data_IF_799861261803
#
_entry.id   IF_799861261803
#
_cell.length_a   1.000
_cell.length_b   1.000
_cell.length_c   1.000
_cell.angle_alpha   90.00
_cell.angle_beta   90.00
_cell.angle_gamma   90.00
#
_symmetry.space_group_name_H-M   'P 1'
#
loop_
_entity.id
_entity.type
_entity.pdbx_description
1 polymer ?
#
# COMPACT_ATOMS: atom_id res chain seq x y z
N UNK A 1 29.54 13.07 9.78
CA UNK A 1 29.35 13.30 8.47
C UNK A 1 27.85 13.03 8.07
N UNK A 2 26.79 14.04 8.24
CA UNK A 2 25.42 14.08 7.52
C UNK A 2 25.20 13.85 6.30
N UNK A 3 25.41 12.86 5.25
CA UNK A 3 25.10 12.92 4.34
C UNK A 3 23.60 13.07 3.74
N UNK A 4 23.65 14.16 3.25
CA UNK A 4 22.21 14.82 2.59
C UNK A 4 22.30 14.16 0.74
N UNK A 5 21.07 13.34 0.64
CA UNK A 5 20.74 12.75 -0.54
C UNK A 5 19.86 13.79 -0.84
N UNK A 6 20.12 14.44 -2.54
CA UNK A 6 19.24 15.09 -2.80
C UNK A 6 18.95 14.29 -4.81
N UNK A 7 17.72 13.75 -4.48
CA UNK A 7 16.88 13.62 -5.58
C UNK A 7 16.29 14.25 -6.24
N UNK A 8 16.34 13.97 -7.59
CA UNK A 8 15.73 15.28 -8.76
C UNK A 8 14.23 14.25 -8.95
N UNK A 9 13.45 14.62 -8.37
CA UNK A 9 12.21 13.95 -8.77
C UNK A 9 10.78 14.88 -8.74
N UNK A 10 9.74 14.03 -8.96
CA UNK A 10 8.15 15.14 -8.79
C UNK A 10 7.79 14.91 -7.23
N UNK A 11 7.45 16.26 -6.64
CA UNK A 11 7.59 16.07 -5.68
C UNK A 11 6.34 15.92 -5.02
N UNK A 12 4.46 16.14 -6.33
CA UNK A 12 3.54 15.26 -5.65
C UNK A 12 3.53 14.23 -5.64
N UNK A 13 3.40 13.65 -4.32
CA UNK A 13 3.24 12.43 -3.72
C UNK A 13 2.08 11.55 -4.08
N UNK A 14 0.97 12.40 -3.60
CA UNK A 14 -0.49 12.26 -3.38
C UNK A 14 -0.83 11.61 -4.93
N UNK A 15 -0.11 12.40 -6.19
CA UNK A 15 -0.15 11.86 -7.56
C UNK A 15 0.05 10.50 -7.93
N UNK A 16 1.80 10.30 -7.20
CA UNK A 16 2.39 9.31 -7.35
C UNK A 16 1.25 8.07 -6.70
N UNK A 17 0.93 8.18 -5.67
CA UNK A 17 -0.06 6.88 -5.14
C UNK A 17 -1.10 6.78 -4.73
N UNK A 18 -1.96 7.79 -5.96
CA UNK A 18 -3.53 7.37 -6.71
C UNK A 18 -2.73 6.61 -7.89
N UNK A 19 -1.97 6.98 -8.74
CA UNK A 19 -1.68 6.63 -9.96
C UNK A 19 -0.66 4.98 -9.62
N UNK A 20 0.12 4.94 -9.30
CA UNK A 20 0.68 4.00 -8.80
C UNK A 20 0.24 2.43 -8.53
N UNK A 21 -1.35 2.67 -8.34
CA UNK A 21 -1.95 1.00 -7.58
C UNK A 21 -0.50 0.71 -6.06
N UNK A 22 0.21 0.62 -5.90
CA UNK A 22 1.86 0.72 -5.21
C UNK A 22 1.02 0.23 -3.89
N UNK A 23 -0.30 0.33 -3.17
CA UNK A 23 -1.15 -0.33 -1.63
C UNK A 23 -0.87 -1.76 -2.25
N UNK A 24 -2.10 -1.79 -3.33
CA UNK A 24 -2.50 -3.41 -3.59
C UNK A 24 -1.70 -4.10 -4.46
N UNK A 25 -0.79 -3.56 -5.20
CA UNK A 25 0.19 -4.88 -5.77
C UNK A 25 0.46 -5.82 -5.15
N UNK A 26 0.23 -7.22 -5.47
CA UNK A 26 1.36 -8.11 -4.76
C UNK A 26 2.75 -8.10 -4.97
N UNK A 27 3.44 -7.19 -6.09
CA UNK A 27 4.44 -6.97 -6.24
C UNK A 27 5.06 -5.76 -7.49
N UNK A 28 5.35 -4.76 -7.37
CA UNK A 28 5.81 -3.88 -8.12
C UNK A 28 6.63 -4.46 -9.48
N UNK A 29 6.00 -5.15 -10.39
CA UNK A 29 7.24 -5.47 -11.17
C UNK A 29 7.77 -5.16 -12.28
N UNK A 30 6.70 -3.89 -12.59
CA UNK A 30 7.46 -2.38 -13.33
C UNK A 30 7.40 -0.69 -12.73
N UNK A 31 6.96 -1.12 -11.35
CA UNK A 31 7.33 0.35 -10.53
C UNK A 31 8.16 -0.16 -9.44
N UNK A 32 9.64 -0.61 -9.66
CA UNK A 32 10.17 -0.76 -8.09
C UNK A 32 10.33 0.09 -7.50
N UNK A 33 10.48 0.38 -6.41
CA UNK A 33 10.82 1.21 -4.82
C UNK A 33 12.02 1.30 -4.67
N UNK A 34 12.98 2.48 -5.01
CA UNK A 34 14.65 2.49 -5.15
C UNK A 34 14.88 3.46 -3.13
N UNK A 35 15.25 2.22 -2.60
CA UNK A 35 14.96 2.63 -0.94
C UNK A 35 17.12 3.17 -0.87
N UNK A 36 17.08 4.76 -0.20
CA UNK A 36 18.43 5.00 -0.07
C UNK A 36 18.61 4.95 1.84
N UNK A 37 19.37 4.21 1.89
CA UNK A 37 19.57 4.18 3.50
C UNK A 37 21.36 4.41 3.70
N UNK A 38 21.62 5.79 4.34
CA UNK A 38 22.49 6.65 4.66
C UNK A 38 22.86 5.69 5.93
N UNK A 39 24.70 5.53 5.76
CA UNK A 39 25.18 5.66 6.76
C UNK A 39 26.18 6.28 6.87
N UNK A 40 27.02 6.20 8.20
CA UNK A 40 28.06 7.70 8.34
C UNK A 40 29.15 8.39 7.02
N UNK A 41 29.24 6.94 6.46
CA UNK A 41 30.64 6.85 5.49
C UNK A 41 30.01 6.18 3.94
N UNK A 42 28.36 5.61 3.75
CA UNK A 42 27.61 5.01 2.52
C UNK A 42 27.00 5.39 2.41
N UNK A 43 25.83 5.38 1.26
CA UNK A 43 24.59 4.88 1.02
C UNK A 43 24.33 3.68 0.11
N UNK A 44 23.57 2.62 1.07
CA UNK A 44 22.76 1.73 0.12
C UNK A 44 21.63 1.84 -0.56
N UNK A 45 21.71 1.86 -1.57
CA UNK A 45 20.69 1.60 -2.61
C UNK A 45 20.03 0.45 -2.65
N UNK A 46 18.63 0.32 -2.53
CA UNK A 46 18.13 -1.18 -2.13
C UNK A 46 16.78 -0.83 -3.15
N UNK A 47 16.59 -2.13 -4.12
CA UNK A 47 15.41 -1.84 -4.61
C UNK A 47 14.33 -2.76 -4.02
N UNK A 48 13.06 -2.32 -3.23
CA UNK A 48 11.95 -3.22 -3.03
C UNK A 48 10.79 -3.69 -3.97
N UNK A 49 10.31 -4.94 -4.07
CA UNK A 49 9.87 -5.20 -4.75
C UNK A 49 8.35 -5.06 -4.52
N UNK A 50 8.17 -4.70 -2.98
CA UNK A 50 6.58 -4.81 -2.36
C UNK A 50 6.47 -3.54 -1.53
N UNK A 51 5.65 -2.34 -1.69
CA UNK A 51 5.11 -1.23 -1.11
C UNK A 51 5.59 -1.56 0.58
N UNK A 52 4.98 -2.61 0.94
CA UNK A 52 4.77 -3.00 2.39
C UNK A 52 6.55 -3.45 2.86
N UNK A 53 7.04 -3.64 2.68
CA UNK A 53 8.42 -3.21 3.22
C UNK A 53 9.17 -2.24 3.55
N UNK A 54 8.27 -0.67 2.28
CA UNK A 54 8.82 0.43 3.62
C UNK A 54 8.49 0.87 4.80
N UNK A 55 7.26 0.00 5.55
CA UNK A 55 7.03 -0.02 7.09
C UNK A 55 8.32 -0.35 8.11
N UNK A 56 8.70 -1.47 7.35
CA UNK A 56 10.28 -1.43 7.78
C UNK A 56 11.02 -0.92 8.67
N UNK A 57 11.01 0.44 7.45
CA UNK A 57 12.24 1.02 7.98
C UNK A 57 11.76 2.62 8.48
N UNK A 58 12.72 3.34 9.23
CA UNK A 58 12.77 4.21 9.50
C UNK A 58 11.95 5.76 9.12
N UNK A 59 11.34 6.62 9.48
CA UNK A 59 10.31 7.63 8.86
C UNK A 59 11.30 8.54 7.82
N UNK A 60 12.54 8.60 8.39
CA UNK A 60 13.04 10.20 7.94
C UNK A 60 14.01 8.71 6.06
N UNK A 61 13.62 7.87 6.16
CA UNK A 61 14.60 7.13 4.84
C UNK A 61 13.77 7.85 3.13
N UNK A 62 14.89 8.27 2.74
CA UNK A 62 14.26 8.62 1.27
C UNK A 62 14.15 7.44 0.28
N UNK A 63 13.13 8.22 -0.17
CA UNK A 63 12.32 6.69 -1.86
C UNK A 63 12.30 7.39 -2.22
N UNK A 64 12.73 6.96 -3.89
CA UNK A 64 12.22 7.05 -5.58
C UNK A 64 11.22 6.23 -5.65
N UNK A 65 10.24 6.57 -6.02
CA UNK A 65 9.37 5.76 -6.89
C UNK A 65 9.37 6.14 -8.36
N UNK A 66 9.11 5.11 -9.24
CA UNK A 66 9.11 5.18 -10.54
C UNK A 66 7.80 4.80 -11.00
N UNK A 67 7.03 5.61 -11.49
CA UNK A 67 5.73 5.31 -12.47
C UNK A 67 5.88 5.44 -13.84
N UNK A 68 5.42 4.60 -14.50
CA UNK A 68 5.81 3.97 -15.55
C UNK A 68 5.22 4.93 -17.23
N UNK A 69 3.89 5.09 -16.26
CA UNK A 69 3.23 6.88 -17.28
C UNK A 69 2.83 5.72 -18.70
N UNK A 70 2.32 6.43 -19.78
CA UNK A 70 1.91 5.87 -20.71
C UNK A 70 2.75 6.44 -22.23
N UNK A 71 3.53 7.45 -22.17
CA UNK A 71 4.83 8.20 -22.76
C UNK A 71 5.95 8.82 -22.52
N UNK A 72 6.10 8.61 -20.92
CA UNK A 72 7.32 9.30 -19.73
C UNK A 72 7.14 8.30 -18.99
N UNK A 73 8.37 7.71 -18.39
CA UNK A 73 8.15 7.42 -16.87
C UNK A 73 8.73 8.88 -16.19
N UNK A 74 7.90 9.01 -14.99
CA UNK A 74 7.99 9.89 -14.13
C UNK A 74 8.83 9.63 -12.73
N UNK A 75 9.53 10.10 -12.14
CA UNK A 75 10.16 9.69 -10.88
C UNK A 75 9.77 10.87 -9.81
N UNK A 76 9.16 10.21 -8.41
CA UNK A 76 8.64 10.57 -7.28
C UNK A 76 9.45 10.49 -6.12
N UNK A 77 9.67 11.60 -5.46
CA UNK A 77 10.71 11.49 -4.22
C UNK A 77 9.23 11.32 -3.13
N UNK A 78 9.50 10.66 -2.20
CA UNK A 78 8.41 10.67 -1.01
C UNK A 78 9.49 10.34 0.38
N UNK A 79 9.65 10.18 1.32
CA UNK A 79 9.63 9.42 2.74
C UNK A 79 9.10 8.40 3.14
N UNK A 80 9.79 7.31 3.81
CA UNK A 80 8.56 6.44 4.48
C UNK A 80 7.86 7.06 5.52
N UNK A 81 8.13 7.91 6.43
CA UNK A 81 6.88 8.37 6.97
C UNK A 81 6.02 8.81 6.15
N UNK A 82 6.19 9.80 4.64
CA UNK A 82 5.11 10.17 3.81
C UNK A 82 4.22 9.05 3.65
N UNK A 83 4.58 7.87 2.98
CA UNK A 83 4.53 6.79 2.87
C UNK A 83 3.39 6.43 3.89
N UNK A 84 3.83 6.35 4.99
CA UNK A 84 3.50 5.98 6.25
C UNK A 84 1.93 6.65 6.22
N UNK A 85 1.60 7.82 6.35
CA UNK A 85 1.09 8.34 6.63
C UNK A 85 -0.92 8.73 5.77
N UNK A 86 0.15 8.41 4.54
CA UNK A 86 -0.71 8.13 3.18
C UNK A 86 -1.35 6.83 3.32
N UNK A 87 -0.76 5.88 4.19
CA UNK A 87 -1.58 4.39 4.31
C UNK A 87 -2.11 4.09 5.50
N UNK A 88 -2.02 4.73 6.34
CA UNK A 88 -2.79 5.18 7.19
C UNK A 88 -4.40 5.74 6.97
N UNK A 89 -4.05 7.09 6.73
CA UNK A 89 -5.15 7.49 5.66
C UNK A 89 -5.72 6.26 5.28
N UNK A 90 -5.02 5.97 4.16
CA UNK A 90 -6.23 4.91 3.01
C UNK A 90 -6.96 3.86 3.61
N UNK A 91 -6.27 3.86 4.98
CA UNK A 91 -7.13 2.70 6.51
C UNK A 91 -8.00 3.33 6.88
N UNK A 92 -7.95 4.45 7.27
CA UNK A 92 -8.72 5.02 8.25
C UNK A 92 -10.02 4.73 7.82
N UNK A 93 -11.03 5.16 6.77
CA UNK A 93 -12.27 5.27 6.33
C UNK A 93 -12.81 3.56 6.53
N UNK A 94 -11.81 2.86 6.83
CA UNK A 94 -12.43 1.03 6.63
C UNK A 94 -12.36 0.85 7.98
N UNK A 95 -12.09 1.56 8.88
CA UNK A 95 -12.10 1.29 10.60
C UNK A 95 -13.75 1.18 11.03
N UNK A 96 -14.74 1.73 9.67
CA UNK A 96 -15.97 1.67 10.12
C UNK A 96 -16.43 0.61 9.02
N UNK A 97 -15.53 -0.19 8.45
CA UNK A 97 -16.35 -1.16 7.78
C UNK A 97 -17.64 -2.79 8.47
N UNK A 98 -18.21 -2.74 7.59
CA UNK A 98 -19.38 -3.45 8.22
C UNK A 98 -19.37 -4.73 6.97
N UNK A 99 -20.19 -5.79 7.06
CA UNK A 99 -20.23 -7.07 6.57
C UNK A 99 -19.00 -7.23 5.40
N UNK A 100 -18.46 -7.40 6.49
CA UNK A 100 -16.83 -7.73 5.94
C UNK A 100 -16.94 -9.45 5.86
N UNK A 101 -16.86 -9.99 4.62
CA UNK A 101 -17.03 -11.03 4.04
C UNK A 101 -16.27 -11.62 3.14
N UNK A 102 -15.60 -12.72 3.53
CA UNK A 102 -14.47 -13.45 2.83
C UNK A 102 -14.77 -14.47 2.33
N UNK A 103 -14.75 -14.88 0.92
CA UNK A 103 -15.18 -15.90 0.21
C UNK A 103 -13.96 -16.60 -0.48
N UNK A 104 -14.58 -17.85 -0.05
CA UNK A 104 -13.44 -19.21 -0.19
C UNK A 104 -14.34 -20.25 -1.12
N UNK A 105 -13.72 -20.82 -2.19
CA UNK A 105 -14.13 -21.37 -2.84
C UNK A 105 -14.24 -23.35 -2.44
N UNK A 106 -14.65 -23.86 -3.32
CA UNK A 106 -14.93 -24.71 -2.61
C UNK A 106 -13.50 -25.78 -2.46
N UNK A 107 -12.12 -25.57 -2.71
CA UNK A 107 -11.33 -26.39 -2.45
C UNK A 107 -10.37 -25.44 -1.36
N UNK A 108 -11.23 -24.74 -0.65
CA UNK A 108 -10.30 -23.88 0.50
C UNK A 108 -9.52 -22.29 -0.29
N UNK A 109 -9.35 -22.40 -1.08
CA UNK A 109 -8.85 -20.97 -2.06
C UNK A 109 -9.80 -20.04 -2.06
N UNK A 110 -8.96 -18.79 -1.62
CA UNK A 110 -9.52 -17.63 -1.22
C UNK A 110 -10.45 -16.65 -2.66
N UNK A 111 -11.32 -16.62 -2.90
CA UNK A 111 -11.54 -15.85 -3.69
C UNK A 111 -11.68 -14.81 -3.63
N UNK A 112 -12.39 -14.04 -2.97
CA UNK A 112 -12.55 -12.28 -2.78
C UNK A 112 -13.05 -11.99 -1.41
N UNK A 113 -12.69 -10.86 -0.90
CA UNK A 113 -12.61 -10.10 0.41
C UNK A 113 -13.94 -9.18 -0.02
N UNK A 114 -15.25 -8.72 0.63
CA UNK A 114 -15.89 -7.88 0.79
C UNK A 114 -16.67 -7.00 1.73
N UNK A 115 -16.68 -5.79 1.50
CA UNK A 115 -17.10 -4.74 2.72
C UNK A 115 -18.10 -3.78 2.47
N UNK A 116 -18.48 -3.16 3.10
CA UNK A 116 -19.38 -1.71 3.35
C UNK A 116 -18.15 -0.78 4.36
N UNK A 117 -17.85 0.69 3.85
CA UNK A 117 -17.39 1.45 4.35
C UNK A 117 -17.82 2.96 4.71
N UNK A 118 -17.66 3.64 5.21
CA UNK A 118 -18.19 4.84 4.94
C UNK A 118 -17.23 6.08 4.91
N UNK A 119 -17.08 6.31 3.63
CA UNK A 119 -15.64 6.93 2.91
C UNK A 119 -15.43 8.99 3.67
N UNK A 120 -14.92 9.18 3.63
CA UNK A 120 -14.16 10.35 3.96
C UNK A 120 -15.33 11.70 3.85
N UNK A 121 -15.86 11.41 2.64
CA UNK A 121 -17.52 12.10 3.08
C UNK A 121 -18.58 11.73 3.27
N UNK A 122 -18.87 10.70 3.82
CA UNK A 122 -19.66 10.31 4.79
C UNK A 122 -20.37 9.23 3.89
N UNK A 123 -20.50 9.06 2.81
CA UNK A 123 -20.97 7.77 1.54
C UNK A 123 -20.64 6.65 2.10
N UNK A 124 -21.67 5.43 2.15
CA UNK A 124 -21.46 4.27 2.02
C UNK A 124 -20.95 4.01 0.91
N UNK A 125 -19.99 3.18 0.69
CA UNK A 125 -19.21 2.39 -0.29
C UNK A 125 -18.64 0.77 0.11
N UNK A 126 -19.69 0.20 -0.78
CA UNK A 126 -19.25 -1.10 -1.10
C UNK A 126 -18.22 -1.39 -2.19
N UNK A 127 -16.94 -2.59 -1.76
CA UNK A 127 -16.01 -2.62 -2.19
C UNK A 127 -15.31 -3.93 -1.94
N UNK A 128 -15.38 -4.73 -2.82
CA UNK A 128 -14.69 -5.96 -3.15
C UNK A 128 -13.55 -5.84 -3.78
N UNK A 129 -12.58 -6.50 -3.09
CA UNK A 129 -10.87 -7.35 -3.24
C UNK A 129 -10.60 -8.46 -3.67
N UNK A 130 -9.88 -8.65 -4.59
CA UNK A 130 -9.32 -9.81 -5.23
C UNK A 130 -7.98 -10.08 -5.04
N UNK A 131 -6.90 -11.05 -5.13
CA UNK A 131 -5.41 -10.91 -4.64
C UNK A 131 -5.65 -11.55 -3.36
N UNK A 132 -4.34 -12.99 -3.19
CA UNK A 132 -4.56 -13.50 -2.29
C UNK A 132 -3.83 -12.46 -0.81
N UNK A 133 -2.93 -11.87 -1.02
CA UNK A 133 -1.72 -10.78 0.04
C UNK A 133 -2.81 -10.03 0.04
N UNK A 134 -3.75 -9.35 -0.42
CA UNK A 134 -4.39 -7.97 -0.31
C UNK A 134 -5.56 -8.27 0.69
N UNK A 135 -5.71 -9.48 0.41
CA UNK A 135 -7.05 -10.38 1.22
C UNK A 135 -6.74 -10.36 2.42
N UNK A 136 -5.17 -11.13 2.24
CA UNK A 136 -4.83 -11.40 4.08
C UNK A 136 -4.70 -10.12 4.59
N UNK A 137 -3.77 -9.30 3.95
CA UNK A 137 -3.52 -8.28 4.93
C UNK A 137 -4.91 -7.27 5.31
N UNK A 138 -5.98 -7.30 4.60
CA UNK A 138 -7.33 -6.48 4.94
C UNK A 138 -7.64 -7.00 5.93
N UNK A 139 -7.88 -8.45 5.97
CA UNK A 139 -8.43 -9.12 7.15
C UNK A 139 -7.59 -9.71 8.49
N UNK A 140 -5.96 -9.12 8.31
CA UNK A 140 -6.06 -9.08 9.67
C UNK A 140 -6.22 -7.54 9.91
N UNK A 141 -5.64 -6.67 9.39
CA UNK A 141 -6.37 -5.36 9.77
C UNK A 141 -7.91 -4.91 10.32
N UNK A 142 -8.41 -5.93 10.26
CA UNK A 142 -10.18 -6.21 10.90
C UNK A 142 -10.66 -6.92 11.46
N UNK A 143 -9.40 -7.89 11.51
CA UNK A 143 -9.07 -8.47 13.11
C UNK A 143 -8.39 -7.16 14.42
N UNK A 144 -7.33 -6.52 13.57
CA UNK A 144 -6.98 -5.63 14.28
C UNK A 144 -7.71 -4.82 14.86
N UNK A 145 -8.31 -4.19 14.46
CA UNK A 145 -9.97 -3.09 14.64
C UNK A 145 -11.14 -4.06 15.25
N UNK A 146 -11.20 -5.25 15.70
CA UNK A 146 -12.18 -5.36 16.22
C UNK A 146 -13.26 -5.76 15.78
N UNK A 147 -13.28 -5.99 13.71
CA UNK A 147 -14.13 -6.13 12.60
C UNK A 147 -14.62 -7.43 12.76
N UNK A 148 -15.23 -8.34 12.81
CA UNK A 148 -15.78 -9.22 12.35
C UNK A 148 -15.80 -9.49 11.03
N UNK A 149 -15.10 -10.62 10.64
CA UNK A 149 -14.49 -11.37 9.01
C UNK A 149 -15.33 -12.94 9.16
N UNK A 150 -17.03 -12.30 8.29
CA UNK A 150 -17.52 -13.97 8.32
C UNK A 150 -16.93 -14.68 6.91
N UNK A 151 -16.94 -15.96 6.74
CA UNK A 151 -16.72 -16.52 5.87
C UNK A 151 -18.27 -17.36 4.97
N UNK A 152 -17.71 -17.03 3.67
CA UNK A 152 -18.56 -17.50 2.72
C UNK A 152 -18.21 -18.79 1.74
N UNK A 153 -18.95 -19.64 1.67
CA UNK A 153 -18.73 -20.46 0.55
C UNK A 153 -19.02 -20.08 -0.47
N UNK A 154 -18.02 -19.97 -1.49
CA UNK A 154 -18.39 -20.02 -3.04
C UNK A 154 -19.44 -20.66 -3.39
N UNK A 155 -20.66 -20.51 -4.27
CA UNK A 155 -21.66 -21.76 -4.80
C UNK A 155 -21.21 -22.08 -6.02
#
# INVERSE_FOLDING_TARGET
MTIQIVTAGRKDVDEFFKLSDVFTAERLNHTPLLVFIATEDAVQVRLLDHAHDLLSLPDETSVMGQWRGTMHSDFFQFTVGQYRAYAEAALAPLKSATQVVKVVGRQGGIKRLSFEYIDERGIRVSKSVIGKAEIERLTLFFHAEGIPVALELSR
#
